data_IF_006108406107
#
_entry.id   IF_006108406107
#
_cell.length_a   1.000
_cell.length_b   1.000
_cell.length_c   1.000
_cell.angle_alpha   90.00
_cell.angle_beta   90.00
_cell.angle_gamma   90.00
#
_symmetry.space_group_name_H-M   'P 1'
#
loop_
_entity.id
_entity.type
_entity.pdbx_description
1 polymer ?
#
# COMPACT_ATOMS: atom_id res chain seq x y z
N UNK A 1 15.00 -10.55 -14.63
CA UNK A 1 13.89 -10.22 -13.60
C UNK A 1 12.70 -10.83 -14.48
N UNK A 2 11.82 -11.56 -13.43
CA UNK A 2 10.70 -12.22 -14.45
C UNK A 2 9.74 -11.08 -14.55
N UNK A 3 8.87 -11.41 -15.71
CA UNK A 3 7.97 -10.05 -16.13
C UNK A 3 6.80 -10.04 -15.23
N UNK A 4 6.24 -11.06 -14.31
CA UNK A 4 5.21 -11.28 -13.67
C UNK A 4 5.77 -10.35 -12.12
N UNK A 5 7.46 -10.26 -11.39
CA UNK A 5 7.63 -9.92 -10.64
C UNK A 5 8.21 -8.57 -10.95
N UNK A 6 8.22 -8.07 -12.18
CA UNK A 6 8.83 -6.44 -12.52
C UNK A 6 7.41 -5.84 -12.36
N UNK A 7 6.12 -6.42 -12.67
CA UNK A 7 4.66 -6.08 -12.96
C UNK A 7 4.09 -5.73 -11.41
N UNK A 8 4.57 -6.48 -10.69
CA UNK A 8 4.48 -6.25 -9.25
C UNK A 8 4.53 -5.10 -8.74
N UNK A 9 5.83 -4.94 -8.81
CA UNK A 9 6.93 -3.62 -8.51
C UNK A 9 6.06 -2.82 -7.93
N UNK A 10 5.24 -2.29 -9.21
CA UNK A 10 4.12 -1.44 -8.30
C UNK A 10 3.23 -1.19 -7.13
N UNK A 11 3.47 -2.27 -6.13
CA UNK A 11 2.75 -2.05 -5.13
C UNK A 11 3.94 -1.98 -4.43
N UNK A 12 5.28 -1.57 -4.52
CA UNK A 12 6.15 -1.62 -3.56
C UNK A 12 7.02 -0.25 -3.73
N UNK A 13 5.48 0.72 -4.11
CA UNK A 13 5.69 2.00 -4.20
C UNK A 13 6.51 2.49 -2.95
N UNK A 14 7.12 4.09 -3.48
CA UNK A 14 8.24 4.61 -2.74
C UNK A 14 7.39 4.83 -1.47
N UNK A 15 6.10 5.88 -1.05
CA UNK A 15 5.56 6.51 -0.26
C UNK A 15 4.54 5.14 0.37
N UNK A 16 4.13 4.13 -0.55
CA UNK A 16 4.10 2.59 0.52
C UNK A 16 4.90 2.18 1.74
N UNK A 17 6.28 2.07 1.11
CA UNK A 17 7.41 1.76 1.59
C UNK A 17 7.76 2.68 2.55
N UNK A 18 7.54 3.75 2.57
CA UNK A 18 7.82 4.96 3.89
C UNK A 18 7.16 4.65 5.06
N UNK A 19 5.80 4.65 4.38
CA UNK A 19 4.70 4.52 5.57
C UNK A 19 4.93 3.22 6.21
N UNK A 20 5.24 1.72 5.79
CA UNK A 20 5.45 0.93 5.94
C UNK A 20 6.72 0.97 7.35
N UNK A 21 8.04 1.69 6.74
CA UNK A 21 9.22 2.19 7.92
C UNK A 21 8.70 2.55 8.82
N UNK A 22 7.49 3.73 8.88
CA UNK A 22 7.03 4.67 9.70
C UNK A 22 6.62 3.70 10.57
N UNK A 23 5.58 2.33 10.35
CA UNK A 23 4.62 1.69 10.96
C UNK A 23 5.52 0.41 11.97
N UNK A 24 6.87 0.54 11.36
CA UNK A 24 7.39 -0.81 11.82
C UNK A 24 8.58 -0.10 13.57
N UNK A 25 8.03 -0.90 14.79
CA UNK A 25 8.44 -0.83 16.06
C UNK A 25 10.53 -0.72 15.83
N UNK A 26 10.36 -0.89 15.09
CA UNK A 26 12.22 -1.03 15.09
C UNK A 26 12.83 0.49 14.66
N UNK A 27 13.17 1.48 16.03
CA UNK A 27 14.10 2.56 15.26
C UNK A 27 14.91 2.88 14.09
N UNK A 28 16.17 1.60 14.04
CA UNK A 28 17.19 1.49 13.02
C UNK A 28 16.00 1.76 11.59
N UNK A 29 14.85 1.52 11.72
CA UNK A 29 13.88 1.67 10.02
C UNK A 29 13.52 2.61 10.15
N UNK A 30 13.13 2.95 11.13
CA UNK A 30 11.77 4.31 11.34
C UNK A 30 12.18 5.51 10.98
N UNK A 31 13.40 5.88 11.93
CA UNK A 31 14.58 7.12 11.61
C UNK A 31 14.79 7.66 10.30
N UNK A 32 15.19 6.46 9.29
CA UNK A 32 15.67 6.56 7.77
C UNK A 32 14.40 7.14 7.24
N UNK A 33 13.68 6.77 7.79
CA UNK A 33 11.97 7.22 7.10
C UNK A 33 11.34 8.46 7.57
N UNK A 34 11.47 8.91 8.98
CA UNK A 34 11.18 10.07 9.37
C UNK A 34 12.03 11.18 8.27
N UNK A 35 13.03 10.68 8.35
CA UNK A 35 14.71 11.75 8.07
C UNK A 35 13.96 12.05 6.39
N UNK A 36 13.97 10.92 5.40
CA UNK A 36 13.36 11.41 4.37
C UNK A 36 11.92 11.78 4.22
N UNK A 37 11.38 11.77 4.95
CA UNK A 37 9.83 12.91 4.72
C UNK A 37 9.87 14.07 5.65
N UNK A 38 10.73 14.52 6.37
CA UNK A 38 11.35 15.56 6.70
C UNK A 38 12.30 16.29 5.33
N UNK A 39 12.83 15.65 4.50
CA UNK A 39 13.55 16.07 3.60
C UNK A 39 12.98 16.63 2.95
N UNK A 40 11.81 15.67 2.40
CA UNK A 40 10.42 16.05 1.33
C UNK A 40 9.87 17.13 1.87
N UNK A 41 8.77 16.77 3.04
CA UNK A 41 8.02 17.62 3.29
C UNK A 41 8.35 19.09 3.25
N UNK A 42 7.56 20.19 2.70
CA UNK A 42 7.91 21.49 2.30
C UNK A 42 8.67 21.78 0.86
N UNK A 43 9.04 20.56 0.05
CA UNK A 43 9.35 20.80 -1.01
C UNK A 43 8.17 20.53 -1.92
N UNK A 44 7.47 21.71 -2.12
CA UNK A 44 6.06 22.28 -2.81
C UNK A 44 6.61 22.00 -4.49
N UNK A 45 6.21 20.77 -4.43
CA UNK A 45 5.68 20.39 -5.90
C UNK A 45 4.15 21.42 -6.50
N UNK A 46 4.28 22.89 -6.31
CA UNK A 46 3.15 23.05 -7.25
C UNK A 46 2.23 22.14 -7.76
N UNK A 47 1.31 21.76 -7.77
CA UNK A 47 0.31 20.96 -8.54
C UNK A 47 0.58 19.90 -9.50
N UNK A 48 1.57 19.11 -8.99
CA UNK A 48 2.13 18.70 -10.33
C UNK A 48 1.74 17.38 -10.15
N UNK A 49 0.67 16.59 -10.73
CA UNK A 49 0.66 14.77 -10.87
C UNK A 49 1.56 14.01 -10.46
N UNK A 50 1.51 13.43 -9.33
CA UNK A 50 2.18 12.52 -8.79
C UNK A 50 2.70 11.36 -10.29
N UNK A 51 3.87 11.32 -10.18
CA UNK A 51 4.22 10.54 -11.24
C UNK A 51 4.68 9.45 -10.71
N UNK A 52 3.62 8.05 -10.99
CA UNK A 52 4.00 6.77 -10.62
C UNK A 52 5.24 5.68 -11.30
N UNK A 53 6.50 5.99 -10.52
CA UNK A 53 7.19 5.56 -11.57
C UNK A 53 7.78 3.66 -10.78
N UNK A 54 7.67 3.39 -12.19
CA UNK A 54 8.19 1.68 -10.87
C UNK A 54 9.42 2.10 -10.52
N UNK A 55 9.88 1.90 -9.33
CA UNK A 55 11.21 1.37 -8.84
C UNK A 55 12.10 0.07 -9.23
N UNK A 56 13.69 0.34 -9.71
CA UNK A 56 13.98 -0.91 -10.25
C UNK A 56 14.71 -1.39 -8.69
N UNK A 57 13.90 -2.78 -8.57
CA UNK A 57 14.41 -3.28 -7.23
C UNK A 57 15.80 -4.23 -7.12
N UNK A 58 15.90 -4.08 -6.11
CA UNK A 58 17.64 -4.50 -6.12
C UNK A 58 17.15 -6.13 -5.17
N UNK A 59 16.87 -7.26 -6.48
CA UNK A 59 16.68 -8.79 -5.63
C UNK A 59 17.93 -9.32 -4.69
N UNK A 60 18.88 -8.46 -4.59
CA UNK A 60 19.97 -9.29 -3.59
C UNK A 60 19.56 -8.70 -2.31
N UNK A 61 18.90 -7.87 -2.30
CA UNK A 61 18.71 -7.22 -0.84
C UNK A 61 17.86 -8.63 0.13
N UNK A 62 18.42 -8.52 1.55
CA UNK A 62 17.72 -9.38 2.10
C UNK A 62 16.80 -8.40 2.75
N UNK A 63 16.49 -7.34 3.17
CA UNK A 63 15.57 -6.14 3.90
C UNK A 63 14.95 -5.13 2.92
N UNK A 64 13.94 -5.63 3.04
CA UNK A 64 12.72 -4.81 2.14
C UNK A 64 13.39 -3.42 1.64
N UNK A 65 13.62 -2.65 2.74
CA UNK A 65 14.19 -1.10 2.95
C UNK A 65 15.34 -1.21 1.89
N UNK A 66 16.24 -2.20 1.76
CA UNK A 66 17.66 -2.02 0.72
C UNK A 66 16.81 -2.82 -0.75
N UNK A 67 15.68 -2.74 -0.76
CA UNK A 67 15.03 -3.13 -1.71
C UNK A 67 15.15 -2.13 -3.08
N UNK A 68 15.01 -1.08 -2.50
CA UNK A 68 14.86 0.57 -3.13
C UNK A 68 16.13 0.93 -3.36
N UNK A 69 17.03 1.54 -3.99
CA UNK A 69 17.34 2.42 -4.10
C UNK A 69 17.08 3.99 -3.70
N UNK A 70 17.02 4.72 -2.68
CA UNK A 70 16.50 5.58 -2.01
C UNK A 70 17.26 6.92 -2.68
N UNK A 71 18.19 7.19 -3.07
CA UNK A 71 19.41 8.14 -3.38
C UNK A 71 18.82 8.14 -5.03
N UNK A 72 18.47 7.27 -5.85
CA UNK A 72 18.14 7.31 -7.42
C UNK A 72 16.76 7.45 -7.76
N UNK A 73 15.76 7.29 -6.49
CA UNK A 73 14.42 7.18 -6.72
C UNK A 73 13.98 9.33 -6.05
N UNK A 74 13.07 9.32 -6.88
CA UNK A 74 12.53 10.53 -6.23
C UNK A 74 11.27 9.91 -5.47
N UNK A 75 11.66 10.24 -4.30
CA UNK A 75 10.72 10.59 -3.17
C UNK A 75 9.86 11.47 -3.00
N UNK A 76 8.53 11.26 -3.25
CA UNK A 76 7.57 12.13 -2.63
C UNK A 76 7.25 11.99 -1.46
N UNK A 77 5.99 13.19 -1.08
CA UNK A 77 5.80 12.90 0.80
C UNK A 77 4.61 12.23 0.32
N UNK A 78 4.12 11.09 1.26
CA UNK A 78 2.92 10.46 1.37
C UNK A 78 1.70 11.46 1.50
N UNK A 79 0.73 11.12 1.38
CA UNK A 79 -0.49 12.04 1.50
C UNK A 79 -0.96 12.46 3.37
N UNK A 80 -0.59 11.01 3.94
CA UNK A 80 -0.85 10.48 4.92
C UNK A 80 0.02 11.48 6.43
N UNK A 81 1.21 11.80 5.66
CA UNK A 81 2.26 12.45 6.55
C UNK A 81 2.06 14.28 6.06
N UNK A 82 1.44 14.67 5.16
CA UNK A 82 1.37 15.60 4.57
C UNK A 82 1.01 16.49 5.75
N UNK A 83 0.03 16.21 6.76
CA UNK A 83 -0.45 17.61 7.52
C UNK A 83 1.08 17.25 8.58
N UNK A 84 1.65 16.67 8.82
CA UNK A 84 2.34 16.38 10.18
C UNK A 84 3.54 17.36 10.32
N UNK A 85 3.50 17.94 11.28
CA UNK A 85 4.85 18.79 11.13
C UNK A 85 6.54 18.27 11.56
N UNK A 86 7.26 18.73 11.41
CA UNK A 86 8.96 18.50 11.70
C UNK A 86 8.94 18.38 13.05
N UNK A 87 7.94 19.49 13.97
CA UNK A 87 7.95 18.69 15.57
C UNK A 87 7.16 17.46 16.10
N UNK A 88 5.93 16.78 15.35
CA UNK A 88 5.17 15.54 15.43
C UNK A 88 5.95 14.43 14.92
N UNK A 89 6.65 14.59 13.52
CA UNK A 89 7.53 13.35 13.06
C UNK A 89 9.26 12.98 13.89
N UNK A 90 9.50 14.10 14.55
CA UNK A 90 10.99 13.83 15.59
C UNK A 90 10.38 12.66 16.58
N UNK A 91 9.45 12.99 17.11
CA UNK A 91 9.20 11.84 18.60
C UNK A 91 8.67 10.48 17.86
N UNK A 92 8.26 10.79 16.66
CA UNK A 92 7.95 9.33 15.95
C UNK A 92 9.08 8.36 15.49
N UNK A 93 10.09 8.93 15.44
CA UNK A 93 11.85 8.28 15.22
C UNK A 93 12.22 7.79 16.49
N UNK A 94 11.89 8.61 17.45
CA UNK A 94 12.83 8.21 18.75
C UNK A 94 12.06 7.29 19.71
N UNK A 95 10.72 7.55 19.60
CA UNK A 95 9.76 6.60 20.65
C UNK A 95 8.66 6.07 20.08
N UNK A 96 8.60 5.94 18.62
CA UNK A 96 7.52 5.20 18.10
C UNK A 96 5.88 5.21 18.14
N UNK A 97 6.26 6.51 18.80
CA UNK A 97 4.53 6.95 19.76
C UNK A 97 4.25 7.53 18.31
N UNK A 98 3.38 6.39 17.47
CA UNK A 98 2.49 6.95 16.52
C UNK A 98 1.02 7.36 17.00
N UNK A 99 0.64 8.38 18.05
CA UNK A 99 -0.33 8.64 18.22
C UNK A 99 -1.53 8.61 17.87
N UNK A 100 -1.22 9.65 17.05
CA UNK A 100 -2.24 10.01 15.86
C UNK A 100 -2.28 9.50 14.39
N UNK A 101 -1.10 8.75 13.91
CA UNK A 101 -1.15 8.71 12.62
C UNK A 101 -1.91 7.39 12.81
N UNK A 102 -2.80 7.43 11.67
CA UNK A 102 -3.45 5.96 11.75
C UNK A 102 -3.61 5.14 10.60
N UNK A 103 -1.89 4.72 10.12
CA UNK A 103 -1.37 3.74 9.49
C UNK A 103 -2.23 2.44 9.77
N UNK A 104 -3.42 2.74 8.75
CA UNK A 104 -3.80 1.15 9.07
C UNK A 104 -3.34 -0.27 8.29
N UNK A 105 -3.05 -1.04 8.89
CA UNK A 105 -2.39 -2.39 7.88
C UNK A 105 -3.01 -2.85 7.20
N UNK A 106 -3.36 -2.48 5.78
CA UNK A 106 -3.88 -2.49 4.74
C UNK A 106 -3.30 -3.84 4.46
N UNK A 107 -3.57 -5.49 4.28
CA UNK A 107 -2.95 -6.18 3.85
C UNK A 107 -3.23 -6.22 2.18
N UNK A 108 -1.55 -5.55 1.75
CA UNK A 108 -2.04 -5.50 0.01
C UNK A 108 -1.70 -6.39 -1.19
N UNK A 109 -1.32 -7.93 -0.39
CA UNK A 109 -1.59 -8.88 -0.94
C UNK A 109 -2.59 -9.97 -0.49
N UNK A 110 -3.62 -9.70 0.63
CA UNK A 110 -4.43 -11.29 0.62
C UNK A 110 -5.53 -11.23 -0.22
N UNK A 111 -5.62 -12.51 -0.48
CA UNK A 111 -6.64 -12.78 -1.71
C UNK A 111 -7.85 -12.69 -1.36
N UNK A 112 -8.49 -11.82 -0.40
CA UNK A 112 -9.73 -11.24 -0.29
C UNK A 112 -9.56 -9.76 -1.25
N UNK A 113 -8.51 -8.95 -0.92
CA UNK A 113 -8.07 -7.98 -1.55
C UNK A 113 -7.97 -7.91 -3.29
N UNK A 114 -7.58 -9.02 -3.52
CA UNK A 114 -6.83 -9.91 -5.13
C UNK A 114 -8.53 -10.03 -5.68
N UNK A 115 -9.41 -10.25 -4.84
CA UNK A 115 -10.56 -11.02 -4.92
C UNK A 115 -11.83 -9.99 -5.37
N UNK A 116 -11.54 -8.86 -4.30
CA UNK A 116 -12.34 -7.22 -4.30
C UNK A 116 -11.90 -6.67 -5.68
N UNK A 117 -10.58 -6.51 -5.93
CA UNK A 117 -10.22 -5.69 -7.13
C UNK A 117 -10.95 -5.79 -8.32
N UNK A 118 -10.49 -7.50 -8.40
CA UNK A 118 -11.09 -8.27 -9.30
C UNK A 118 -12.71 -8.13 -10.09
N UNK A 119 -13.20 -8.00 -9.12
CA UNK A 119 -15.22 -7.48 -8.79
C UNK A 119 -14.87 -6.23 -9.08
N UNK A 120 -14.39 -5.45 -8.61
CA UNK A 120 -14.27 -4.12 -8.91
C UNK A 120 -14.03 -3.48 -10.33
N UNK A 121 -13.16 -4.61 -11.22
CA UNK A 121 -12.33 -4.30 -12.69
C UNK A 121 -13.50 -4.69 -13.68
N UNK A 122 -14.09 -6.05 -13.43
CA UNK A 122 -14.89 -6.72 -14.15
C UNK A 122 -16.49 -6.38 -14.34
N UNK A 123 -16.90 -5.55 -12.53
CA UNK A 123 -17.79 -4.70 -13.15
C UNK A 123 -18.49 -3.43 -14.06
N UNK A 124 -17.74 -3.10 -14.62
CA UNK A 124 -18.20 -1.92 -15.59
C UNK A 124 -18.08 -2.96 -16.94
N UNK A 125 -17.84 -3.66 -16.95
CA UNK A 125 -17.96 -4.51 -18.32
C UNK A 125 -19.76 -5.27 -18.15
N UNK A 126 -19.81 -5.58 -16.90
CA UNK A 126 -21.35 -5.67 -16.19
C UNK A 126 -22.42 -5.77 -16.69
N UNK A 127 -22.21 -3.91 -15.81
CA UNK A 127 -23.71 -2.75 -15.75
C UNK A 127 -22.48 -1.55 -16.20
N UNK A 128 -23.82 -0.60 -16.34
CA UNK A 128 -23.47 0.87 -16.55
C UNK A 128 -24.12 1.60 -15.16
N UNK A 129 -23.32 2.57 -15.53
CA UNK A 129 -23.71 3.61 -14.23
C UNK A 129 -23.38 3.14 -13.12
N UNK A 130 -22.92 4.37 -11.70
CA UNK A 130 -22.33 4.41 -10.65
C UNK A 130 -23.37 3.72 -9.55
N UNK A 131 -24.22 3.31 -9.71
CA UNK A 131 -25.56 3.16 -8.62
C UNK A 131 -25.37 1.58 -8.94
N UNK A 132 -25.67 1.02 -10.48
CA UNK A 132 -26.05 0.02 -10.91
C UNK A 132 -24.73 -1.01 -10.61
N UNK A 133 -23.53 -0.48 -10.99
CA UNK A 133 -22.13 -0.72 -10.23
C UNK A 133 -22.10 -1.19 -8.82
N UNK A 134 -22.81 -0.40 -7.88
CA UNK A 134 -22.51 0.11 -6.61
C UNK A 134 -23.42 -1.35 -5.97
N UNK A 135 -24.93 -1.40 -6.52
CA UNK A 135 -25.78 -2.38 -6.60
C UNK A 135 -24.96 -4.15 -6.96
N UNK A 136 -24.17 -3.91 -7.87
CA UNK A 136 -23.94 -5.14 -8.59
C UNK A 136 -22.99 -5.47 -7.09
N UNK A 137 -21.28 -4.82 -7.34
CA UNK A 137 -20.81 -5.32 -6.08
C UNK A 137 -21.40 -5.56 -4.88
N UNK A 138 -22.28 -4.94 -4.35
CA UNK A 138 -22.75 -5.06 -2.92
C UNK A 138 -23.40 -6.63 -2.97
N UNK A 139 -24.55 -7.19 -3.98
CA UNK A 139 -25.35 -8.01 -4.03
C UNK A 139 -24.03 -9.49 -4.51
N UNK A 140 -23.02 -8.71 -5.22
CA UNK A 140 -22.15 -10.47 -4.98
C UNK A 140 -21.22 -10.42 -4.16
N UNK A 141 -20.76 -9.66 -3.02
CA UNK A 141 -20.22 -9.77 -2.18
C UNK A 141 -21.46 -10.26 -0.92
N UNK A 142 -22.36 -10.24 -0.95
CA UNK A 142 -23.31 -10.57 0.21
C UNK A 142 -23.90 -11.81 -0.45
N UNK A 143 -24.14 -12.58 -1.53
CA UNK A 143 -23.87 -13.70 -1.92
C UNK A 143 -22.41 -14.53 -1.96
N UNK A 144 -21.44 -13.94 -2.18
CA UNK A 144 -20.11 -15.02 -1.95
C UNK A 144 -20.41 -15.06 -0.12
N UNK A 145 -20.85 -14.00 0.70
CA UNK A 145 -20.60 -14.44 2.08
C UNK A 145 -21.43 -15.41 2.48
N UNK A 146 -22.54 -15.65 1.88
CA UNK A 146 -23.70 -16.74 2.16
C UNK A 146 -22.74 -17.75 1.63
N UNK A 147 -21.87 -18.94 1.18
CA UNK A 147 -21.05 -19.36 0.51
C UNK A 147 -20.18 -19.93 1.96
N UNK A 148 -20.13 -21.52 1.86
CA UNK A 148 -19.91 -21.89 2.55
C UNK A 148 -18.14 -21.58 2.96
N UNK A 149 -17.40 -21.31 3.83
CA UNK A 149 -16.10 -21.32 4.23
C UNK A 149 -15.21 -22.54 4.42
N UNK A 150 -14.74 -22.71 4.05
CA UNK A 150 -14.07 -23.55 3.87
C UNK A 150 -12.01 -23.38 4.37
N UNK A 151 -11.41 -24.28 5.51
CA UNK A 151 -10.13 -24.12 5.68
C UNK A 151 -8.80 -24.83 4.74
N UNK A 152 -9.39 -25.87 4.46
CA UNK A 152 -8.90 -26.88 3.22
C UNK A 152 -9.46 -26.79 2.02
N UNK A 153 -8.62 -27.04 0.55
CA UNK A 153 -9.26 -27.30 -0.49
C UNK A 153 -10.42 -28.72 -0.45
N UNK A 154 -9.45 -30.01 0.16
CA UNK A 154 -10.40 -30.90 0.11
C UNK A 154 -11.60 -30.63 1.07
N UNK A 155 -11.92 -30.13 2.05
CA UNK A 155 -13.26 -29.79 2.51
C UNK A 155 -14.58 -29.37 1.90
N UNK A 156 -13.95 -29.00 0.45
CA UNK A 156 -15.03 -28.18 -0.65
C UNK A 156 -15.55 -30.05 -1.32
N UNK A 157 -16.65 -30.50 -1.27
CA UNK A 157 -17.51 -31.40 -1.59
C UNK A 157 -17.49 -31.36 -3.46
N UNK A 158 -17.77 -31.63 -4.06
CA UNK A 158 -18.10 -31.23 -5.45
C UNK A 158 -19.41 -32.27 -5.30
N UNK A 159 -20.61 -31.28 -5.43
CA UNK A 159 -21.60 -32.19 -5.66
C UNK A 159 -22.18 -32.50 -7.17
#
# INVERSE_FOLDING_TARGET
MDPVISRNVFMAHLENLLLSMLAVDRGDIREPAVRLIIKVSGCSSEVERRHFVVSKLNLKANQYIDKIDWFKCDVTEPPITADLTVEELKPIAENGSIKDLQIYKFPCHAQSVEHCLKLVTETPSTVCGSHNRDCFIRNTMASRAIMLSFERKANYKIM
#
